data_IF_423583942008
#
_entry.id   IF_423583942008
#
_cell.length_a   1.000
_cell.length_b   1.000
_cell.length_c   1.000
_cell.angle_alpha   90.00
_cell.angle_beta   90.00
_cell.angle_gamma   90.00
#
_symmetry.space_group_name_H-M   'P 1'
#
loop_
_entity.id
_entity.type
_entity.pdbx_description
1 polymer ?
#
# COMPACT_ATOMS: atom_id res chain seq x y z
N UNK A 1 20.07 12.97 -23.40
CA UNK A 1 21.05 14.24 -22.10
C UNK A 1 20.74 14.04 -20.88
N UNK A 2 21.10 13.92 -19.81
CA UNK A 2 20.56 14.19 -18.88
C UNK A 2 21.02 15.96 -18.41
N UNK A 3 20.00 16.51 -18.45
CA UNK A 3 20.13 17.95 -17.94
C UNK A 3 20.20 17.98 -16.18
N UNK A 4 21.41 18.40 -15.71
CA UNK A 4 21.47 18.84 -14.43
C UNK A 4 21.63 20.18 -14.17
N UNK A 5 21.22 20.94 -12.89
CA UNK A 5 21.16 22.08 -12.55
C UNK A 5 22.82 22.40 -12.27
N UNK A 6 23.38 23.86 -12.40
CA UNK A 6 24.63 24.54 -11.84
C UNK A 6 24.51 24.42 -10.34
N UNK A 7 25.43 24.73 -9.51
CA UNK A 7 25.47 24.91 -8.55
C UNK A 7 24.95 26.93 -8.34
N UNK A 8 24.89 27.39 -8.30
CA UNK A 8 24.18 28.65 -8.72
C UNK A 8 22.33 28.03 -9.26
N UNK A 9 22.32 28.02 -10.50
CA UNK A 9 21.17 27.01 -10.84
C UNK A 9 20.20 26.06 -9.34
N UNK A 10 20.60 24.99 -8.69
CA UNK A 10 20.66 24.68 -7.71
C UNK A 10 20.36 25.59 -6.33
N UNK A 11 21.46 26.71 -6.01
CA UNK A 11 20.95 27.78 -5.05
C UNK A 11 19.57 28.35 -5.74
N UNK A 12 19.12 29.30 -6.58
CA UNK A 12 18.08 29.59 -7.43
C UNK A 12 17.05 28.95 -7.04
N UNK A 13 17.01 27.33 -7.19
CA UNK A 13 15.92 26.37 -7.36
C UNK A 13 15.73 26.10 -6.00
N UNK A 14 16.28 26.37 -4.84
CA UNK A 14 16.30 26.38 -3.34
C UNK A 14 15.49 27.28 -3.06
N UNK A 15 15.90 28.58 -3.06
CA UNK A 15 15.20 29.64 -2.76
C UNK A 15 13.36 29.57 -3.84
N UNK A 16 13.62 29.62 -4.98
CA UNK A 16 12.35 29.66 -5.41
C UNK A 16 11.13 28.27 -4.85
N UNK A 17 11.77 27.25 -4.66
CA UNK A 17 11.18 26.38 -3.49
C UNK A 17 10.73 26.76 -2.15
N UNK A 18 10.96 27.66 -1.41
CA UNK A 18 11.15 28.83 -0.03
C UNK A 18 9.87 29.36 -0.68
N UNK A 19 10.18 30.20 -1.95
CA UNK A 19 8.35 31.24 -2.16
C UNK A 19 7.68 30.35 -2.69
N UNK A 20 7.94 29.61 -3.32
CA UNK A 20 6.55 28.89 -3.91
C UNK A 20 6.17 28.21 -2.61
N UNK A 21 6.35 27.58 -2.15
CA UNK A 21 6.10 26.72 -0.53
C UNK A 21 5.17 28.35 -0.19
N UNK A 22 5.93 29.67 0.66
CA UNK A 22 4.96 30.70 0.95
C UNK A 22 3.86 31.00 0.27
N UNK A 23 3.77 31.07 -1.05
CA UNK A 23 2.54 31.62 -1.87
C UNK A 23 1.61 30.52 -1.70
N UNK A 24 1.62 29.04 -1.61
CA UNK A 24 0.61 28.04 -1.10
C UNK A 24 0.74 28.20 -0.24
N UNK A 25 1.60 28.46 1.38
CA UNK A 25 0.46 28.65 2.51
C UNK A 25 0.23 29.80 2.64
N UNK A 26 0.26 31.17 1.83
CA UNK A 26 -0.40 32.26 1.85
C UNK A 26 -2.12 31.91 1.42
N UNK A 27 -1.81 31.27 -0.04
CA UNK A 27 -3.17 30.78 -0.45
C UNK A 27 -4.22 29.51 0.43
N UNK A 28 -3.53 28.71 1.10
CA UNK A 28 -4.27 28.40 1.89
C UNK A 28 -4.75 28.82 3.24
N UNK A 29 -3.92 29.93 3.82
CA UNK A 29 -4.12 30.75 4.62
C UNK A 29 -5.70 31.36 4.58
N UNK A 30 -5.58 32.14 3.47
CA UNK A 30 -6.80 32.77 2.83
C UNK A 30 -8.11 31.99 2.60
N UNK A 31 -7.89 30.72 2.21
CA UNK A 31 -8.97 29.68 1.86
C UNK A 31 -9.13 28.98 3.39
N UNK A 32 -8.46 28.99 4.37
CA UNK A 32 -8.58 28.49 5.91
C UNK A 32 -10.25 29.63 6.20
N UNK A 33 -9.98 30.74 5.93
CA UNK A 33 -10.57 31.78 6.45
C UNK A 33 -12.20 31.85 5.88
N UNK A 34 -12.37 30.95 4.63
CA UNK A 34 -13.89 31.14 4.02
C UNK A 34 -14.18 29.74 3.62
N UNK A 35 -13.70 28.84 3.71
CA UNK A 35 -14.23 27.39 2.95
C UNK A 35 -14.36 26.06 3.48
N UNK A 36 -15.26 25.76 4.01
CA UNK A 36 -16.03 24.63 4.18
C UNK A 36 -15.27 23.76 3.32
N UNK A 37 -14.34 22.73 3.60
CA UNK A 37 -14.00 21.60 2.83
C UNK A 37 -15.03 20.96 2.22
N UNK A 38 -15.29 20.39 0.87
CA UNK A 38 -16.65 20.06 0.09
C UNK A 38 -15.85 19.02 -0.89
N UNK A 39 -16.53 18.00 -1.34
CA UNK A 39 -16.42 17.06 -2.72
C UNK A 39 -15.89 15.54 -2.22
N UNK A 40 -15.32 15.16 -2.64
CA UNK A 40 -15.27 14.07 -3.09
C UNK A 40 -13.83 13.69 -3.46
N UNK A 41 -12.92 12.91 -2.41
CA UNK A 41 -11.26 12.34 -2.64
C UNK A 41 -11.40 10.94 -2.75
N UNK A 42 -11.13 10.65 -4.11
CA UNK A 42 -11.00 9.41 -4.82
C UNK A 42 -9.46 8.87 -4.58
N UNK A 43 -9.53 7.30 -4.09
CA UNK A 43 -8.56 7.13 -3.42
C UNK A 43 -8.12 5.48 -4.02
N UNK A 44 -6.86 5.34 -4.63
CA UNK A 44 -6.63 4.09 -4.71
C UNK A 44 -5.40 3.16 -3.89
N UNK A 45 -5.93 2.46 -3.15
CA UNK A 45 -4.90 1.19 -2.23
C UNK A 45 -5.20 -0.08 -1.83
N UNK A 46 -3.81 -0.71 -1.75
CA UNK A 46 -3.90 -1.97 -1.32
C UNK A 46 -5.34 -2.25 -0.51
N UNK A 47 -6.01 -3.59 -0.50
CA UNK A 47 -7.08 -3.42 0.55
C UNK A 47 -6.70 -3.75 2.20
N UNK A 48 -5.84 -4.53 2.34
CA UNK A 48 -5.54 -4.40 3.61
C UNK A 48 -5.30 -3.10 4.14
N UNK A 49 -3.93 -2.40 3.61
CA UNK A 49 -3.98 -0.74 4.24
C UNK A 49 -5.13 -0.44 4.01
N UNK A 50 -5.94 -0.46 3.12
CA UNK A 50 -7.53 0.24 2.75
C UNK A 50 -8.16 -0.03 4.10
N UNK A 51 -8.42 -1.18 4.61
CA UNK A 51 -9.27 -2.07 5.88
C UNK A 51 -8.84 -1.55 7.09
N UNK A 52 -7.12 -1.68 7.16
CA UNK A 52 -7.19 -1.54 8.82
C UNK A 52 -6.54 -0.30 9.03
N UNK A 53 -6.29 0.40 8.24
CA UNK A 53 -5.81 2.21 8.34
C UNK A 53 -6.58 2.93 7.41
N UNK A 54 -6.89 3.07 6.69
CA UNK A 54 -7.36 3.97 5.69
C UNK A 54 -8.44 4.79 5.70
N UNK A 55 -9.51 3.07 5.82
CA UNK A 55 -11.19 3.74 5.98
C UNK A 55 -11.41 4.26 7.28
N UNK A 56 -10.68 4.18 8.61
CA UNK A 56 -10.60 4.68 9.77
C UNK A 56 -10.20 6.10 9.73
N UNK A 57 -9.11 6.15 9.09
CA UNK A 57 -8.20 7.58 8.31
C UNK A 57 -9.19 9.24 7.87
N UNK A 58 -10.26 7.82 7.06
CA UNK A 58 -11.01 8.82 6.05
C UNK A 58 -12.63 9.27 6.95
N UNK A 59 -13.24 8.49 7.84
CA UNK A 59 -14.22 8.18 8.96
C UNK A 59 -13.30 9.49 10.05
N UNK A 60 -12.63 9.39 10.37
CA UNK A 60 -12.37 10.43 11.90
C UNK A 60 -12.06 11.93 10.51
N UNK A 61 -11.29 11.70 9.61
CA UNK A 61 -11.51 13.20 8.23
C UNK A 61 -13.06 13.65 8.32
N UNK A 62 -13.86 12.69 7.97
CA UNK A 62 -15.16 13.11 7.70
C UNK A 62 -15.93 13.73 8.96
N UNK A 63 -15.90 13.54 10.38
CA UNK A 63 -15.95 14.10 11.25
C UNK A 63 -15.48 15.61 11.10
N UNK A 64 -14.73 15.66 11.11
CA UNK A 64 -14.13 16.98 11.04
C UNK A 64 -14.26 17.72 9.91
N UNK A 65 -14.78 17.52 8.36
CA UNK A 65 -15.42 17.70 7.80
C UNK A 65 -16.60 17.16 6.66
N UNK A 66 -17.37 17.53 7.48
CA UNK A 66 -19.12 16.46 6.92
C UNK A 66 -19.26 16.43 5.41
N UNK A 67 -18.93 17.63 4.81
CA UNK A 67 -18.86 17.95 3.11
C UNK A 67 -18.41 17.19 2.40
N UNK A 68 -16.85 16.18 2.80
CA UNK A 68 -15.98 15.91 2.40
C UNK A 68 -16.30 14.34 2.18
N UNK A 69 -16.51 13.74 1.27
CA UNK A 69 -16.33 11.84 0.73
C UNK A 69 -14.98 11.41 0.43
N UNK A 70 -15.10 10.22 0.34
CA UNK A 70 -13.99 9.07 0.00
C UNK A 70 -14.97 8.39 -0.93
N UNK A 71 -14.01 7.92 -1.55
CA UNK A 71 -14.24 6.99 -3.10
C UNK A 71 -13.09 5.88 -2.51
N UNK A 72 -13.17 4.66 -2.16
CA UNK A 72 -12.05 4.28 -2.32
C UNK A 72 -12.08 2.69 -3.07
N UNK A 73 -10.93 2.54 -3.78
CA UNK A 73 -10.58 1.58 -4.54
C UNK A 73 -9.66 1.05 -4.09
N UNK A 74 -9.80 -0.79 -3.93
CA UNK A 74 -9.05 -1.43 -3.45
C UNK A 74 -8.50 -2.47 -4.11
N UNK A 75 -8.21 -2.16 -5.15
CA UNK A 75 -7.58 -2.55 -6.26
C UNK A 75 -6.18 -2.75 -6.00
N UNK A 76 -5.78 -4.11 -6.88
CA UNK A 76 -4.08 -4.06 -6.76
C UNK A 76 -3.33 -3.67 -8.18
N UNK A 77 -4.77 -2.89 -9.18
CA UNK A 77 -4.44 -2.64 -10.51
C UNK A 77 -3.74 -1.51 -10.27
N UNK A 78 -2.31 -1.27 -11.04
CA UNK A 78 -1.57 -0.11 -11.33
C UNK A 78 -2.57 0.95 -11.97
N UNK A 79 -3.39 1.83 -11.52
CA UNK A 79 -4.15 2.80 -12.30
C UNK A 79 -3.23 4.17 -12.89
N UNK A 80 -3.15 4.64 -13.82
CA UNK A 80 -2.54 5.94 -14.23
C UNK A 80 -3.85 7.06 -13.76
N UNK A 81 -2.80 7.52 -12.78
CA UNK A 81 -2.76 8.68 -12.05
C UNK A 81 -3.26 9.92 -12.87
N UNK A 82 -2.38 10.05 -14.25
CA UNK A 82 -2.65 11.03 -14.91
C UNK A 82 -3.98 11.24 -15.57
N UNK A 83 -4.54 10.43 -15.92
CA UNK A 83 -5.42 10.27 -16.61
C UNK A 83 -6.71 10.48 -15.37
N UNK A 84 -6.62 11.34 -14.16
CA UNK A 84 -8.29 11.89 -13.10
C UNK A 84 -8.97 10.80 -13.09
N UNK A 85 -8.58 10.12 -12.68
CA UNK A 85 -9.50 8.96 -12.07
C UNK A 85 -9.55 8.92 -10.15
N UNK A 86 -7.77 9.15 -9.83
CA UNK A 86 -7.40 9.36 -8.50
C UNK A 86 -6.84 10.73 -8.20
N UNK A 87 -7.29 11.33 -6.98
CA UNK A 87 -6.35 12.74 -6.01
C UNK A 87 -5.16 11.70 -5.44
N UNK A 88 -5.18 10.46 -4.81
CA UNK A 88 -4.43 9.86 -3.81
C UNK A 88 -4.36 8.39 -4.49
N UNK A 89 -2.84 7.92 -4.11
CA UNK A 89 -2.47 6.46 -4.59
C UNK A 89 -1.43 6.36 -3.63
N UNK A 90 -1.94 5.28 -2.86
CA UNK A 90 -1.08 4.45 -1.93
C UNK A 90 -0.49 3.03 -2.61
N UNK A 91 0.66 2.84 -3.06
CA UNK A 91 1.07 1.88 -2.89
C UNK A 91 2.87 1.19 -2.34
N UNK A 92 2.57 0.10 -2.70
CA UNK A 92 3.94 -0.48 -2.37
C UNK A 92 4.79 -0.66 -3.20
N UNK A 93 6.11 -0.30 -3.40
CA UNK A 93 6.99 -0.22 -4.41
C UNK A 93 8.24 0.31 -3.89
N UNK A 94 9.27 -0.16 -4.32
CA UNK A 94 10.73 0.49 -4.53
C UNK A 94 10.85 1.42 -5.34
N UNK A 95 10.42 1.37 -6.41
CA UNK A 95 10.65 2.40 -7.45
C UNK A 95 9.31 3.23 -7.87
N UNK A 96 9.06 4.15 -7.34
CA UNK A 96 8.03 4.92 -7.24
C UNK A 96 7.96 5.37 -8.67
N UNK A 97 7.05 5.99 -9.71
CA UNK A 97 7.05 6.85 -10.60
C UNK A 97 7.57 8.18 -11.03
N UNK A 98 8.40 8.29 -11.84
CA UNK A 98 9.13 9.49 -11.83
C UNK A 98 8.46 10.52 -12.08
N UNK A 99 7.44 10.74 -12.86
CA UNK A 99 6.15 11.53 -13.29
C UNK A 99 5.34 11.76 -12.30
N UNK A 100 5.46 11.31 -11.25
CA UNK A 100 4.40 11.28 -9.71
C UNK A 100 5.21 12.08 -8.41
N UNK A 101 4.60 12.75 -7.50
CA UNK A 101 5.03 13.12 -6.03
C UNK A 101 4.71 12.11 -5.11
N UNK A 102 6.26 11.22 -5.03
CA UNK A 102 5.91 10.13 -4.21
C UNK A 102 6.55 10.41 -2.85
N UNK A 103 5.51 9.85 -1.81
CA UNK A 103 6.07 10.17 -0.36
C UNK A 103 6.07 8.76 0.39
N UNK A 104 7.05 8.47 0.71
CA UNK A 104 7.34 7.09 1.85
C UNK A 104 6.55 7.74 2.81
N UNK A 105 5.94 6.10 3.49
CA UNK A 105 4.70 6.41 4.44
C UNK A 105 5.23 5.67 5.53
N UNK A 106 5.87 4.16 5.62
CA UNK A 106 6.91 3.22 6.06
C UNK A 106 6.78 2.30 5.22
N UNK A 107 7.97 1.16 5.58
CA UNK A 107 8.19 -0.11 5.09
C UNK A 107 8.03 -1.25 6.01
N UNK A 108 7.31 -2.37 5.52
CA UNK A 108 6.95 -3.44 5.97
C UNK A 108 7.61 -4.91 5.62
N UNK A 109 7.46 -5.77 6.12
CA UNK A 109 7.98 -7.01 5.99
C UNK A 109 6.40 -8.49 5.88
N UNK A 110 7.01 -9.02 5.24
CA UNK A 110 6.07 -10.54 5.43
C UNK A 110 6.52 -11.42 5.91
N UNK A 111 5.23 -12.24 6.81
CA UNK A 111 5.36 -13.52 7.78
C UNK A 111 4.68 -14.13 7.24
N UNK A 112 5.27 -15.26 7.25
CA UNK A 112 4.41 -16.82 7.43
C UNK A 112 3.44 -16.92 8.62
N UNK A 113 2.25 -17.34 8.21
CA UNK A 113 1.09 -17.87 9.06
C UNK A 113 0.41 -18.52 9.00
N UNK A 114 0.15 -19.17 10.20
CA UNK A 114 -0.93 -20.69 9.59
C UNK A 114 -1.56 -20.80 11.17
N UNK A 115 -3.04 -21.22 10.82
CA UNK A 115 -3.86 -21.58 12.42
C UNK A 115 -3.11 -22.86 13.26
N UNK A 116 -3.31 -22.48 14.38
CA UNK A 116 -2.55 -23.67 15.60
C UNK A 116 -2.91 -25.13 14.82
N UNK A 117 -4.37 -25.07 14.61
CA UNK A 117 -4.72 -26.42 14.12
C UNK A 117 -4.75 -27.00 13.26
N UNK A 118 -4.24 -26.03 12.33
CA UNK A 118 -3.36 -26.77 11.05
C UNK A 118 -2.20 -27.08 10.85
N UNK A 119 -1.75 -26.33 12.07
CA UNK A 119 -0.21 -26.96 12.72
C UNK A 119 0.11 -28.47 13.30
N UNK A 120 -1.02 -28.24 13.88
CA UNK A 120 -0.94 -29.71 14.99
C UNK A 120 -1.80 -30.75 13.35
N UNK A 121 -2.26 -30.65 12.93
CA UNK A 121 -2.90 -31.38 11.49
C UNK A 121 -1.57 -32.11 10.73
N UNK A 122 -0.80 -30.92 10.13
CA UNK A 122 -0.42 -31.39 9.24
C UNK A 122 1.29 -31.44 9.47
N UNK A 123 2.22 -31.13 10.55
CA UNK A 123 2.98 -30.66 11.12
C UNK A 123 3.01 -28.86 11.19
N UNK A 124 4.63 -29.13 11.60
CA UNK A 124 4.98 -27.57 11.65
C UNK A 124 6.07 -27.03 11.12
N UNK A 125 6.17 -26.98 10.04
CA UNK A 125 7.52 -26.97 8.78
C UNK A 125 8.27 -25.94 9.65
N UNK A 126 10.11 -26.42 9.83
CA UNK A 126 10.95 -25.89 10.48
C UNK A 126 11.95 -26.25 9.37
N UNK A 127 12.09 -26.41 8.32
CA UNK A 127 12.60 -25.73 7.24
C UNK A 127 12.47 -25.42 5.62
N UNK A 128 12.72 -24.61 4.81
CA UNK A 128 11.83 -24.44 3.33
C UNK A 128 11.64 -25.46 3.08
N UNK A 129 12.44 -26.90 2.69
CA UNK A 129 11.73 -27.78 2.28
C UNK A 129 10.19 -28.47 2.38
N UNK A 130 9.82 -27.80 3.97
CA UNK A 130 8.69 -28.77 4.44
C UNK A 130 7.60 -28.19 4.25
N UNK A 131 7.72 -26.77 3.27
CA UNK A 131 6.75 -26.28 2.78
C UNK A 131 5.96 -26.96 1.46
N UNK A 132 6.98 -28.03 0.93
CA UNK A 132 6.10 -28.62 -0.54
C UNK A 132 5.08 -29.70 0.02
N UNK A 133 5.06 -29.92 1.60
CA UNK A 133 4.35 -30.92 1.74
C UNK A 133 3.01 -30.15 2.44
N UNK A 134 3.06 -28.58 2.71
CA UNK A 134 1.98 -27.91 3.16
C UNK A 134 1.26 -27.13 1.88
N UNK A 135 -0.21 -26.59 2.48
CA UNK A 135 -0.98 -26.34 1.68
C UNK A 135 -0.18 -24.55 1.60
N UNK A 136 0.48 -23.78 0.72
CA UNK A 136 0.85 -22.56 0.66
C UNK A 136 -0.46 -21.78 -0.03
N UNK A 137 -0.68 -20.55 0.47
CA UNK A 137 -1.91 -19.83 -0.24
C UNK A 137 -1.00 -18.91 -0.63
N UNK A 138 -1.03 -18.31 -2.04
CA UNK A 138 -0.40 -16.89 -2.58
C UNK A 138 -1.18 -15.96 -3.39
N UNK A 139 -1.05 -15.06 -4.03
CA UNK A 139 -1.57 -14.51 -4.87
C UNK A 139 -1.06 -15.09 -6.30
N UNK A 140 -2.27 -15.04 -7.38
CA UNK A 140 -1.90 -15.17 -8.48
C UNK A 140 -0.07 -14.41 -8.81
N UNK A 141 0.75 -15.30 -9.56
CA UNK A 141 2.04 -14.90 -9.97
C UNK A 141 3.11 -14.65 -8.55
N UNK A 142 2.70 -15.14 -7.39
CA UNK A 142 3.33 -15.21 -5.99
C UNK A 142 3.64 -16.87 -5.50
N UNK A 143 3.96 -17.25 -6.20
CA UNK A 143 4.07 -18.60 -6.34
C UNK A 143 5.31 -18.99 -5.50
N UNK A 144 6.56 -17.99 -5.69
CA UNK A 144 7.92 -18.25 -5.20
C UNK A 144 7.82 -17.04 -4.20
N UNK A 145 8.08 -17.56 -2.57
CA UNK A 145 8.23 -17.03 -1.50
C UNK A 145 9.69 -16.33 -1.33
N UNK A 146 10.14 -15.42 -0.96
CA UNK A 146 11.60 -14.79 -0.68
C UNK A 146 11.26 -14.60 1.01
N UNK A 147 12.22 -16.09 1.08
CA UNK A 147 12.44 -16.28 3.09
C UNK A 147 13.60 -16.20 3.00
N UNK A 148 14.21 -15.29 3.90
CA UNK A 148 15.67 -15.30 4.37
C UNK A 148 16.58 -15.33 3.36
N UNK A 149 16.08 -14.50 2.28
CA UNK A 149 16.67 -13.86 1.15
C UNK A 149 17.15 -15.44 0.37
N UNK A 150 16.12 -16.76 0.03
CA UNK A 150 15.95 -17.68 -0.34
C UNK A 150 14.33 -17.75 -1.25
N UNK A 151 14.34 -17.43 -2.69
CA UNK A 151 13.43 -18.10 -3.27
C UNK A 151 13.03 -19.30 -3.32
N UNK A 152 11.49 -19.81 -2.40
CA UNK A 152 11.05 -21.11 -2.33
C UNK A 152 9.84 -21.03 -3.07
N UNK A 153 9.75 -22.17 -4.25
CA UNK A 153 8.02 -22.37 -5.08
C UNK A 153 7.57 -22.83 -3.76
N UNK A 154 5.98 -22.14 -3.43
CA UNK A 154 4.77 -22.87 -2.91
C UNK A 154 4.01 -22.92 -3.43
N UNK A 155 3.09 -24.12 -3.18
CA UNK A 155 2.03 -24.40 -3.83
C UNK A 155 0.43 -25.19 -2.93
N UNK A 156 -0.58 -24.55 -3.67
CA UNK A 156 -1.95 -24.90 -2.75
C UNK A 156 -2.95 -24.82 -3.67
N UNK A 157 -4.06 -24.99 -3.24
CA UNK A 157 -5.22 -25.07 -4.14
C UNK A 157 -5.85 -24.04 -3.87
N UNK A 158 -5.58 -22.73 -3.66
CA UNK A 158 -6.19 -21.47 -3.62
C UNK A 158 -4.59 -20.57 -4.46
N UNK A 159 -5.13 -19.55 -5.30
CA UNK A 159 -4.43 -18.47 -5.44
C UNK A 159 -5.35 -17.80 -5.44
N UNK A 160 -5.09 -16.73 -4.53
CA UNK A 160 -6.43 -15.41 -4.51
C UNK A 160 -5.36 -13.83 -4.33
N UNK A 161 -5.92 -13.07 -4.91
CA UNK A 161 -4.89 -11.42 -4.78
C UNK A 161 -5.46 -10.80 -3.83
N UNK A 162 -6.32 -11.10 -2.90
CA UNK A 162 -7.18 -10.41 -1.72
C UNK A 162 -6.51 -11.41 -0.58
N UNK A 163 -5.79 -10.47 0.33
CA UNK A 163 -4.67 -11.00 1.81
C UNK A 163 -6.04 -11.15 2.91
N UNK A 164 -7.28 -10.17 2.88
CA UNK A 164 -8.07 -10.32 3.93
C UNK A 164 -8.99 -11.95 3.61
N UNK A 165 -9.49 -12.23 2.38
CA UNK A 165 -10.03 -13.42 1.46
C UNK A 165 -8.53 -14.55 2.12
N UNK A 166 -7.81 -14.44 2.39
CA UNK A 166 -6.67 -15.24 2.32
C UNK A 166 -6.12 -15.66 3.80
N UNK A 167 -6.27 -14.35 4.69
CA UNK A 167 -6.50 -14.61 6.31
C UNK A 167 -7.27 -15.06 6.91
N UNK A 168 -8.60 -15.25 6.02
CA UNK A 168 -9.86 -16.27 6.97
C UNK A 168 -9.82 -17.77 6.17
N UNK A 169 -9.50 -18.18 5.17
CA UNK A 169 -8.39 -19.64 5.34
C UNK A 169 -7.32 -19.99 6.01
N UNK A 170 -6.18 -19.37 6.35
CA UNK A 170 -5.29 -19.31 7.18
C UNK A 170 -5.87 -19.69 9.03
N UNK A 171 -7.35 -18.69 9.24
CA UNK A 171 -7.76 -18.79 10.26
C UNK A 171 -8.48 -19.81 10.45
N UNK A 172 -9.38 -20.73 9.37
CA UNK A 172 -10.24 -21.47 9.22
C UNK A 172 -9.41 -22.95 9.53
N UNK A 173 -7.92 -22.24 9.44
CA UNK A 173 -7.22 -23.80 9.31
C UNK A 173 -7.05 -24.60 7.90
N UNK A 174 -6.70 -23.87 6.83
CA UNK A 174 -6.82 -24.66 5.66
C UNK A 174 -5.34 -24.48 4.32
N UNK A 175 -4.32 -23.75 5.69
CA UNK A 175 -3.50 -24.02 5.25
C UNK A 175 -2.41 -22.69 5.85
N UNK A 176 -1.02 -22.50 4.54
CA UNK A 176 0.17 -21.64 5.63
C UNK A 176 -0.32 -20.00 4.49
N UNK A 177 -0.04 -18.82 5.05
CA UNK A 177 -0.27 -18.08 4.11
C UNK A 177 1.13 -17.03 4.27
N UNK A 178 1.45 -16.55 3.39
CA UNK A 178 2.89 -15.08 3.69
C UNK A 178 1.85 -13.82 3.25
N UNK A 179 1.96 -13.20 4.73
CA UNK A 179 1.17 -11.90 4.57
C UNK A 179 1.87 -10.78 5.06
N UNK A 180 1.75 -9.35 4.66
CA UNK A 180 2.17 -8.22 5.37
C UNK A 180 1.88 -8.17 6.77
N UNK A 181 3.11 -7.63 7.39
CA UNK A 181 3.16 -7.62 9.08
C UNK A 181 3.09 -6.37 9.33
#
# INVERSE_FOLDING_TARGET
RQVSLTNEGKQVYAETQKINRSVVELEQNLVREQTQLDGIIAITAPNMFAHYLLSELCFSFSQQHPDVSFHLDTSYQRHDLNRGHFDLAFRSTNNPPQDMVAKPLFTYSHTIVAAPQYLKQAGTPKVLSDLDAHQCFCGPDQDNWLINGKRTAVKGWLKLNDNLALIQHVLEGRGIARLPS
#
